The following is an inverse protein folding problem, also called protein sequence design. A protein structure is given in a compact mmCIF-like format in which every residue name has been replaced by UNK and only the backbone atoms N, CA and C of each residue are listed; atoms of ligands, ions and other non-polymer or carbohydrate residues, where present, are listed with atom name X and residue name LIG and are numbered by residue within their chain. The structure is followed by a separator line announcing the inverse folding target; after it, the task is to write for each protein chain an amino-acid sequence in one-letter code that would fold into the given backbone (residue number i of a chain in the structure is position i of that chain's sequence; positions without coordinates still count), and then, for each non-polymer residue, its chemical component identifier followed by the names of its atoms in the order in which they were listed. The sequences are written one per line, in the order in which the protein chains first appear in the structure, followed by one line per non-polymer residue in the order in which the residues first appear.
data_IF_939290464825
#
_entry.id   IF_939290464825
#
_cell.length_a   1.000
_cell.length_b   1.000
_cell.length_c   1.000
_cell.angle_alpha   90.00
_cell.angle_beta   90.00
_cell.angle_gamma   90.00
#
_symmetry.space_group_name_H-M   'P 1'
#
loop_
_entity.id
_entity.type
_entity.pdbx_description
1 polymer ?
#
# COMPACT_ATOMS: atom_id res chain seq x y z
N UNK A 1 11.32 -16.97 0.60
CA UNK A 1 10.54 -16.26 1.45
C UNK A 1 10.78 -15.11 1.20
N UNK A 2 10.18 -13.70 0.99
CA UNK A 2 10.39 -12.54 0.49
C UNK A 2 10.83 -11.12 1.37
N UNK A 3 11.67 -11.92 1.87
CA UNK A 3 11.95 -11.02 3.33
C UNK A 3 12.65 -10.23 2.54
N UNK A 4 12.53 -8.73 3.06
CA UNK A 4 13.30 -7.68 2.75
C UNK A 4 12.72 -6.97 1.06
N UNK A 5 11.56 -7.36 0.37
CA UNK A 5 11.02 -6.43 -0.79
C UNK A 5 10.10 -5.62 -0.36
N UNK A 6 10.35 -4.04 -0.98
CA UNK A 6 9.07 -3.00 -0.86
C UNK A 6 8.39 -3.10 -2.21
N UNK A 7 6.80 -3.01 -2.28
CA UNK A 7 5.97 -3.14 -2.78
C UNK A 7 5.48 -1.95 -2.98
N UNK A 8 5.10 -0.90 -4.08
CA UNK A 8 4.09 0.24 -3.95
C UNK A 8 2.78 -0.20 -4.65
N UNK A 9 1.75 -0.16 -4.13
CA UNK A 9 0.29 -0.45 -4.36
C UNK A 9 -0.76 1.12 -4.83
N UNK A 10 -0.33 1.02 -6.25
CA UNK A 10 -1.32 2.26 -6.60
C UNK A 10 -2.90 2.45 -6.19
N UNK A 11 -3.48 2.99 -6.09
CA UNK A 11 -5.13 2.45 -5.91
C UNK A 11 -5.12 1.73 -4.46
N UNK A 12 -4.07 1.60 -3.75
CA UNK A 12 -3.95 0.15 -2.60
C UNK A 12 -4.72 0.64 -1.10
N UNK A 13 -5.91 1.83 -1.43
CA UNK A 13 -6.49 2.14 -0.22
C UNK A 13 -8.22 1.38 -0.12
N UNK A 14 -8.66 0.67 -1.73
CA UNK A 14 -9.96 0.11 -1.21
C UNK A 14 -9.83 -0.96 -2.56
N UNK A 15 -10.93 -1.98 -2.75
CA UNK A 15 -11.60 -2.44 -3.77
C UNK A 15 -10.08 -3.55 -3.65
N UNK A 16 -9.58 -4.00 -5.13
CA UNK A 16 -8.71 -5.05 -5.71
C UNK A 16 -7.61 -4.03 -5.44
N UNK A 17 -7.02 -3.00 -4.78
CA UNK A 17 -5.81 -2.41 -4.65
C UNK A 17 -5.60 -2.80 -3.25
N UNK A 18 -6.50 -2.62 -2.42
CA UNK A 18 -6.43 -3.29 -1.32
C UNK A 18 -6.06 -4.87 -0.65
N UNK A 19 -6.74 -5.46 -1.27
CA UNK A 19 -6.59 -6.87 -1.67
C UNK A 19 -5.28 -7.47 -1.61
N UNK A 20 -5.06 -6.47 -3.24
CA UNK A 20 -2.97 -6.95 -3.35
C UNK A 20 -2.50 -6.68 -2.48
N UNK A 21 -2.56 -5.05 -1.65
CA UNK A 21 -1.81 -5.18 -0.62
C UNK A 21 -1.70 -5.46 0.50
N UNK A 22 -2.77 -6.75 1.01
CA UNK A 22 -2.96 -7.25 2.00
C UNK A 22 -2.19 -9.03 1.55
N UNK A 23 -2.43 -9.37 0.42
CA UNK A 23 -1.50 -10.58 -0.18
C UNK A 23 0.01 -10.43 0.08
N UNK A 24 0.17 -8.82 -0.78
CA UNK A 24 2.12 -8.91 -1.04
C UNK A 24 2.20 -8.43 0.60
N UNK A 25 1.80 -7.97 1.80
CA UNK A 25 2.22 -8.23 2.83
C UNK A 25 2.16 -9.44 3.46
N UNK A 26 1.30 -10.44 3.39
CA UNK A 26 1.15 -11.60 4.18
C UNK A 26 2.35 -12.26 3.37
N UNK A 27 2.72 -12.08 2.68
CA UNK A 27 4.11 -12.72 1.61
C UNK A 27 5.07 -12.20 2.37
N UNK A 28 5.42 -11.26 3.18
CA UNK A 28 6.25 -10.61 4.00
C UNK A 28 6.98 -9.50 3.55
N UNK A 29 6.24 -8.87 2.21
CA UNK A 29 6.50 -7.73 1.71
C UNK A 29 6.25 -6.02 2.68
N UNK A 30 7.18 -5.45 2.60
CA UNK A 30 6.37 -4.31 3.30
C UNK A 30 5.84 -3.32 2.25
N UNK A 31 4.62 -2.71 2.52
CA UNK A 31 3.88 -2.25 1.21
C UNK A 31 3.70 -0.97 1.21
N UNK A 32 3.85 -0.17 0.32
CA UNK A 32 3.08 1.49 0.64
C UNK A 32 1.77 1.26 -0.24
N UNK A 33 0.85 1.72 0.56
CA UNK A 33 -0.38 2.14 0.44
C UNK A 33 -0.85 3.20 -0.14
N UNK A 34 -0.57 3.63 -1.73
CA UNK A 34 -0.56 4.56 -2.40
C UNK A 34 -2.50 5.07 -2.54
N UNK A 35 -2.77 6.67 -2.01
CA UNK A 35 -3.99 7.06 -2.56
C UNK A 35 -3.83 8.70 -2.70
N UNK A 36 -4.95 8.90 -3.52
CA UNK A 36 -4.98 10.26 -4.02
C UNK A 36 -6.19 10.80 -3.04
N UNK A 37 -7.55 10.70 -2.74
CA UNK A 37 -8.33 11.53 -2.48
C UNK A 37 -9.08 10.51 -1.15
N UNK A 38 -8.78 9.17 -0.40
CA UNK A 38 -9.37 8.73 0.57
C UNK A 38 -8.26 7.83 1.53
N UNK A 39 -7.57 9.11 2.04
CA UNK A 39 -6.73 8.82 3.69
C UNK A 39 -6.94 8.00 4.29
N UNK A 40 -8.75 7.94 5.13
CA UNK A 40 -9.09 7.31 6.15
C UNK A 40 -8.86 5.63 5.51
N UNK A 41 -9.27 5.62 4.27
CA UNK A 41 -8.99 4.14 3.66
C UNK A 41 -7.70 3.44 3.37
N UNK A 42 -6.76 4.00 3.09
CA UNK A 42 -5.52 3.77 2.93
C UNK A 42 -4.82 3.68 4.58
N UNK A 43 -5.35 4.08 5.27
CA UNK A 43 -4.66 4.35 6.89
C UNK A 43 -5.04 2.96 7.20
N UNK A 44 -6.75 2.85 7.17
CA UNK A 44 -7.42 1.51 7.20
C UNK A 44 -6.77 0.16 6.92
N UNK A 45 -6.29 0.50 5.46
CA UNK A 45 -5.77 -0.94 5.17
C UNK A 45 -4.30 -1.31 5.46
N UNK A 46 -3.33 0.04 5.93
CA UNK A 46 -2.10 -0.08 6.94
C UNK A 46 -2.10 -1.10 8.15
N UNK A 47 -3.39 -0.31 8.92
CA UNK A 47 -3.77 -1.10 10.26
C UNK A 47 -4.46 -2.55 9.61
N UNK A 48 -5.16 -2.67 8.59
CA UNK A 48 -5.02 -4.16 8.30
C UNK A 48 -4.16 -4.91 8.09
N UNK A 49 -2.92 -4.49 7.37
CA UNK A 49 -2.21 -5.14 7.58
C UNK A 49 -0.81 -4.99 8.33
N UNK A 50 -0.87 -4.19 9.32
CA UNK A 50 -0.25 -4.31 10.76
C UNK A 50 -1.20 -5.13 11.49
N UNK A 51 -1.81 -5.19 11.55
CA UNK A 51 -3.26 -6.60 12.15
C UNK A 51 -2.50 -8.07 11.79
N UNK A 52 -2.26 -8.15 10.26
CA UNK A 52 -1.57 -9.32 9.82
C UNK A 52 -0.31 -9.72 10.10
N UNK A 53 0.68 -8.59 10.74
CA UNK A 53 1.92 -9.26 11.14
C UNK A 53 2.56 -8.62 9.72
N UNK A 54 2.03 -7.94 9.15
CA UNK A 54 3.15 -7.34 7.97
C UNK A 54 3.14 -5.72 8.37
N UNK A 55 4.04 -4.91 7.23
CA UNK A 55 4.31 -3.70 7.40
C UNK A 55 3.99 -2.69 6.38
N UNK A 56 3.11 -1.70 6.62
CA UNK A 56 1.87 -0.83 5.48
C UNK A 56 2.05 0.39 5.89
N UNK A 57 2.01 1.00 5.08
CA UNK A 57 2.97 2.85 4.78
C UNK A 57 1.64 3.05 3.95
N UNK A 58 0.63 3.97 4.55
CA UNK A 58 -0.35 4.65 3.79
C UNK A 58 0.68 6.12 3.12
N UNK A 59 0.32 6.74 1.49
CA UNK A 59 1.41 7.27 0.81
C UNK A 59 0.19 7.85 -0.09
N UNK A 60 0.25 9.90 0.04
CA UNK A 60 -0.41 10.26 -1.18
C UNK A 60 0.42 10.74 -2.21
N UNK A 61 -0.25 10.35 -2.88
CA UNK A 61 0.66 10.25 -4.36
C UNK A 61 -0.78 10.83 -5.81
N UNK A 62 0.00 11.36 -6.38
CA UNK A 62 -1.50 11.49 -7.63
C UNK A 62 -0.04 11.04 -8.98
N UNK A 63 -0.49 9.79 -9.36
CA UNK A 63 0.17 9.03 -10.38
C UNK A 63 0.07 9.79 -11.80
N UNK A 64 -1.04 10.72 -11.89
CA UNK A 64 -1.09 11.03 -13.16
C UNK A 64 -0.08 12.84 -13.06
N UNK A 65 0.68 13.02 -12.02
CA UNK A 65 1.69 13.88 -12.33
C UNK A 65 2.75 13.28 -12.06
N UNK A 66 3.83 13.33 -13.23
CA UNK A 66 5.10 12.27 -13.33
C UNK A 66 6.21 13.03 -12.11
N UNK A 67 6.02 13.91 -11.76
CA UNK A 67 6.88 14.49 -10.77
C UNK A 67 6.72 13.81 -9.42
N UNK A 68 5.53 13.38 -9.24
CA UNK A 68 4.85 12.63 -7.72
C UNK A 68 5.20 11.13 -7.90
N UNK A 69 5.26 10.63 -9.38
CA UNK A 69 4.94 9.22 -9.75
C UNK A 69 6.64 8.43 -9.78
N UNK A 70 7.47 10.07 -9.72
CA UNK A 70 8.61 9.20 -10.40
C UNK A 70 9.82 8.42 -9.08
N UNK A 71 10.06 7.28 -9.48
CA UNK A 71 11.11 6.58 -8.66
C UNK A 71 12.91 6.80 -8.26
#
# INVERSE_FOLDING_TARGET
MGSGRVAVVTGGARGLGRGIALALAAHGATVVVNYLSHQAAAEETARRIAAGGGSGWPLRADVTDSGEAKG
#
